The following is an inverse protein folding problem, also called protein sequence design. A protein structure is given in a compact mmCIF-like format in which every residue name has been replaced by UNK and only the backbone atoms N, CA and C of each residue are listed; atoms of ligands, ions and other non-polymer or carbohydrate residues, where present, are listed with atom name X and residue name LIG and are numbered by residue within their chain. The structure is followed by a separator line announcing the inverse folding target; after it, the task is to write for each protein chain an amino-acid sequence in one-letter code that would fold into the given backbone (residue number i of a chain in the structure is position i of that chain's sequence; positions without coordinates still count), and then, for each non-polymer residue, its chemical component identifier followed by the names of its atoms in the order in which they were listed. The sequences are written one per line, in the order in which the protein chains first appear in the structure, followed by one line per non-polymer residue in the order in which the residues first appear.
data_IF_906362858084
#
_entry.id   IF_906362858084
#
_cell.length_a   1.000
_cell.length_b   1.000
_cell.length_c   1.000
_cell.angle_alpha   90.00
_cell.angle_beta   90.00
_cell.angle_gamma   90.00
#
_symmetry.space_group_name_H-M   'P 1'
#
loop_
_entity.id
_entity.type
_entity.pdbx_description
1 polymer ?
#
# COMPACT_ATOMS: atom_id res chain seq x y z
N UNK A 1 15.68 1.51 8.90
CA UNK A 1 15.19 1.74 7.96
C UNK A 1 15.80 2.10 6.72
N UNK A 2 17.05 3.01 6.53
CA UNK A 2 17.89 3.56 5.17
C UNK A 2 18.71 2.51 5.29
N UNK A 3 19.01 1.14 5.65
CA UNK A 3 19.99 0.28 5.13
C UNK A 3 19.15 -0.79 4.67
N UNK A 4 17.32 -0.95 5.33
CA UNK A 4 16.72 -1.63 4.40
C UNK A 4 16.22 -1.47 3.08
N UNK A 5 15.78 0.42 3.22
CA UNK A 5 15.43 0.36 1.82
C UNK A 5 16.74 0.68 0.80
N UNK A 6 18.11 0.49 1.15
CA UNK A 6 19.32 0.23 0.41
C UNK A 6 19.27 -0.32 -0.71
N UNK A 7 19.20 -1.86 0.60
CA UNK A 7 19.29 -3.16 0.12
C UNK A 7 17.47 -3.92 -0.88
N UNK A 8 16.62 -2.60 -0.76
CA UNK A 8 15.62 -3.20 -1.39
C UNK A 8 15.32 -2.21 -3.05
N UNK A 9 16.12 -1.11 -3.08
CA UNK A 9 16.59 -0.88 -4.42
C UNK A 9 17.07 -1.59 -5.18
N UNK A 10 18.28 -2.17 -4.36
CA UNK A 10 19.11 -3.03 -5.08
C UNK A 10 18.64 -4.38 -6.09
N UNK A 11 16.92 -5.01 -5.34
CA UNK A 11 16.65 -6.15 -5.99
C UNK A 11 16.28 -6.23 -7.29
N UNK A 12 16.24 -7.56 -7.92
CA UNK A 12 16.40 -7.59 -9.32
C UNK A 12 15.76 -8.88 -9.12
N UNK A 13 14.82 -10.02 -8.31
CA UNK A 13 14.55 -10.86 -8.14
C UNK A 13 13.25 -11.13 -9.51
N UNK A 14 12.39 -10.26 -9.99
CA UNK A 14 11.17 -10.34 -10.60
C UNK A 14 11.76 -9.92 -11.90
N UNK A 15 12.68 -9.27 -11.96
CA UNK A 15 13.60 -9.16 -13.63
C UNK A 15 14.60 -10.34 -13.85
N UNK A 16 15.22 -11.15 -12.71
CA UNK A 16 16.15 -12.45 -13.41
C UNK A 16 14.89 -13.61 -13.59
N UNK A 17 13.99 -13.20 -12.70
CA UNK A 17 12.63 -14.37 -13.30
C UNK A 17 11.90 -14.00 -14.32
N UNK A 18 12.05 -13.39 -15.03
CA UNK A 18 11.13 -12.47 -16.20
C UNK A 18 9.84 -12.22 -15.82
N UNK A 19 9.53 -11.58 -14.84
CA UNK A 19 8.25 -11.19 -14.82
C UNK A 19 7.99 -9.51 -14.88
N UNK A 20 8.83 -8.89 -15.43
CA UNK A 20 8.87 -7.53 -15.17
C UNK A 20 9.33 -7.50 -16.83
N UNK A 21 8.57 -7.11 -17.52
CA UNK A 21 8.70 -6.54 -18.80
C UNK A 21 9.41 -5.11 -18.85
N UNK A 22 9.05 -4.28 -17.84
CA UNK A 22 9.43 -3.16 -17.92
C UNK A 22 11.10 -2.93 -17.24
N UNK A 23 12.19 -2.73 -17.85
CA UNK A 23 13.25 -2.73 -17.18
C UNK A 23 14.04 -1.92 -16.50
N UNK A 24 13.20 -0.69 -16.58
CA UNK A 24 13.31 0.70 -15.36
C UNK A 24 12.09 0.55 -14.36
N UNK A 25 11.57 -1.02 -14.13
CA UNK A 25 10.59 -1.01 -13.21
C UNK A 25 11.85 -1.36 -11.76
N UNK A 26 11.75 -0.58 -11.09
CA UNK A 26 12.75 -0.66 -9.73
C UNK A 26 11.53 -0.67 -8.24
N UNK A 27 11.91 -1.06 -7.27
CA UNK A 27 11.56 -1.14 -5.79
C UNK A 27 11.09 0.23 -5.85
N UNK A 28 10.14 0.70 -5.46
CA UNK A 28 10.31 1.48 -4.66
C UNK A 28 10.13 2.04 -2.97
N UNK A 29 10.79 2.67 -2.70
CA UNK A 29 11.10 3.07 -1.25
C UNK A 29 11.21 4.54 -0.66
N UNK A 30 10.65 4.89 0.03
CA UNK A 30 10.99 6.09 0.61
C UNK A 30 11.80 6.34 1.95
N UNK A 31 12.26 7.23 1.83
CA UNK A 31 13.66 7.07 3.27
C UNK A 31 12.87 7.80 3.96
N UNK A 32 13.37 7.83 5.32
CA UNK A 32 12.45 8.59 6.66
C UNK A 32 13.46 10.27 6.33
N UNK A 33 12.31 11.22 6.86
CA UNK A 33 13.31 12.23 7.01
C UNK A 33 14.43 11.86 7.92
N UNK A 34 15.68 12.65 7.99
CA UNK A 34 16.51 12.49 8.24
C UNK A 34 16.22 13.09 10.07
N UNK A 35 16.27 12.33 11.18
CA UNK A 35 15.84 12.49 13.03
C UNK A 35 14.38 12.50 13.14
N UNK A 36 13.82 11.92 11.90
CA UNK A 36 12.10 11.45 12.11
C UNK A 36 12.17 10.12 12.59
N UNK A 37 11.14 10.16 13.88
CA UNK A 37 10.97 9.16 14.37
C UNK A 37 10.05 7.77 13.26
N UNK A 38 10.78 6.94 13.57
CA UNK A 38 9.80 5.56 12.77
C UNK A 38 8.42 5.47 12.62
N UNK A 39 7.65 6.05 11.59
CA UNK A 39 6.23 5.99 11.19
C UNK A 39 5.76 4.69 11.78
N UNK A 40 4.80 4.32 12.68
CA UNK A 40 4.55 3.41 13.37
C UNK A 40 2.77 2.95 12.33
N UNK A 41 3.14 3.52 11.27
CA UNK A 41 1.46 3.16 10.74
C UNK A 41 2.04 2.80 9.58
N UNK A 42 1.47 1.48 8.92
CA UNK A 42 2.50 1.18 7.60
C UNK A 42 1.06 1.07 6.47
N UNK A 43 1.22 1.57 5.67
CA UNK A 43 0.29 1.40 4.49
C UNK A 43 0.66 0.36 3.63
N UNK A 44 -0.22 -0.42 2.99
CA UNK A 44 0.44 -1.43 1.77
C UNK A 44 -0.31 -1.32 0.78
N UNK A 45 -0.45 -1.39 0.03
CA UNK A 45 -1.43 -1.43 -1.31
C UNK A 45 -1.00 -2.63 -2.20
N UNK A 46 -1.40 -2.71 -3.61
CA UNK A 46 -1.63 -3.76 -4.18
C UNK A 46 0.27 -3.80 -5.01
N UNK A 47 0.85 -2.97 -5.44
CA UNK A 47 1.82 -2.79 -6.44
C UNK A 47 1.93 -1.19 -6.91
N UNK A 48 3.26 -0.38 -7.11
CA UNK A 48 3.37 0.46 -7.73
C UNK A 48 2.34 0.82 -9.06
N UNK A 49 1.64 1.78 -9.33
CA UNK A 49 0.96 1.93 -10.74
C UNK A 49 2.61 2.17 -11.15
N UNK A 50 2.28 3.14 -12.87
CA UNK A 50 2.91 3.46 -13.45
C UNK A 50 3.28 4.71 -13.30
N UNK A 51 2.85 5.54 -12.59
CA UNK A 51 3.37 6.86 -12.06
C UNK A 51 3.89 6.96 -11.28
N UNK A 52 3.52 6.15 -10.37
CA UNK A 52 4.53 5.68 -8.77
C UNK A 52 5.77 5.14 -9.67
N UNK A 53 5.85 4.86 -10.51
CA UNK A 53 7.25 4.12 -11.17
C UNK A 53 7.89 4.81 -11.99
N UNK A 54 7.32 5.82 -12.67
CA UNK A 54 7.72 7.03 -13.15
C UNK A 54 8.70 8.07 -12.49
N UNK A 55 7.80 8.29 -11.24
CA UNK A 55 7.83 9.87 -10.69
C UNK A 55 8.98 9.01 -9.08
N UNK A 56 8.82 7.51 -9.03
CA UNK A 56 9.79 7.24 -8.03
C UNK A 56 9.00 7.58 -6.61
N UNK A 57 7.71 8.24 -6.38
CA UNK A 57 6.89 8.20 -5.57
C UNK A 57 6.03 7.21 -5.30
N UNK A 58 5.70 6.50 -3.94
CA UNK A 58 4.75 5.86 -3.67
C UNK A 58 3.40 7.15 -3.76
N UNK A 59 2.45 5.93 -4.12
CA UNK A 59 0.86 6.45 -4.58
C UNK A 59 0.77 8.13 -5.22
N UNK A 60 1.88 7.84 -6.30
CA UNK A 60 1.68 9.51 -6.86
C UNK A 60 0.71 9.52 -8.12
N UNK A 61 -0.11 10.70 -8.10
CA UNK A 61 -1.29 11.31 -8.64
C UNK A 61 -2.01 10.69 -8.14
N UNK A 62 -3.67 11.19 -8.68
CA UNK A 62 -4.58 11.05 -8.08
C UNK A 62 -5.45 10.20 -7.08
N UNK A 63 -4.67 8.97 -6.99
CA UNK A 63 -4.68 7.92 -5.97
C UNK A 63 -4.44 8.69 -4.47
N UNK A 64 -3.17 8.78 -4.70
CA UNK A 64 -2.36 9.99 -3.51
C UNK A 64 -2.89 10.86 -2.80
N UNK A 65 -3.60 11.46 -3.73
CA UNK A 65 -4.60 12.53 -3.40
C UNK A 65 -5.66 12.49 -2.71
N UNK A 66 -6.48 11.39 -3.20
CA UNK A 66 -7.57 10.93 -2.18
C UNK A 66 -7.07 10.27 -0.66
N UNK A 67 -5.90 9.53 -1.00
CA UNK A 67 -5.71 9.13 0.17
C UNK A 67 -5.01 9.96 1.16
N UNK A 68 -4.76 11.23 1.12
CA UNK A 68 -4.45 12.34 1.90
C UNK A 68 -5.72 12.73 2.42
N UNK A 69 -6.62 12.94 1.41
CA UNK A 69 -7.77 13.55 2.26
C UNK A 69 -8.32 12.64 3.48
N UNK A 70 -8.33 11.07 2.96
CA UNK A 70 -8.37 10.33 4.00
C UNK A 70 -7.71 10.42 5.34
N UNK A 71 -7.11 10.54 5.20
CA UNK A 71 -5.74 10.41 6.08
C UNK A 71 -6.16 12.13 7.16
N UNK A 72 -6.59 13.11 6.45
CA UNK A 72 -7.15 13.74 7.14
C UNK A 72 -8.18 14.04 7.69
N UNK A 73 -9.30 13.21 7.34
CA UNK A 73 -10.44 12.55 7.97
C UNK A 73 -9.78 11.60 9.31
N UNK A 74 -8.98 11.17 9.37
CA UNK A 74 -8.16 10.40 10.07
C UNK A 74 -7.25 10.83 11.21
N UNK A 75 -7.18 12.69 11.33
CA UNK A 75 -6.62 13.39 11.97
C UNK A 75 -4.86 13.20 11.81
N UNK A 76 -5.01 12.81 10.71
CA UNK A 76 -3.07 12.88 10.14
C UNK A 76 -3.39 14.39 9.17
N UNK A 77 -2.81 15.71 9.75
CA UNK A 77 -2.55 16.64 8.19
C UNK A 77 -1.92 16.11 7.38
N UNK A 78 -2.33 17.03 6.69
CA UNK A 78 -1.36 17.16 4.70
C UNK A 78 0.05 16.68 5.10
N UNK A 79 0.30 17.57 6.02
CA UNK A 79 1.98 18.04 5.92
C UNK A 79 2.57 16.85 6.44
N UNK A 80 2.05 15.88 7.55
CA UNK A 80 2.59 14.97 8.45
C UNK A 80 1.74 13.82 7.29
N UNK A 81 1.56 13.74 6.15
CA UNK A 81 1.60 12.36 5.52
C UNK A 81 2.78 11.58 5.39
N UNK A 82 3.92 12.11 4.83
CA UNK A 82 4.62 11.71 4.63
C UNK A 82 6.01 10.98 5.66
N UNK A 83 5.41 11.88 6.88
CA UNK A 83 6.21 11.49 8.29
C UNK A 83 5.69 10.63 8.79
N UNK A 84 4.35 10.46 9.03
CA UNK A 84 3.22 9.86 10.12
C UNK A 84 3.30 7.72 9.77
N UNK A 85 3.35 8.14 7.88
CA UNK A 85 2.94 7.18 7.32
C UNK A 85 4.27 6.40 6.59
N UNK A 86 4.47 5.06 6.99
CA UNK A 86 5.37 4.23 5.76
C UNK A 86 4.70 3.37 4.85
N UNK A 87 5.21 3.96 3.67
CA UNK A 87 4.27 3.31 2.28
C UNK A 87 5.19 1.84 2.02
N UNK A 88 4.16 0.62 1.75
CA UNK A 88 4.81 0.00 0.89
C UNK A 88 3.39 -1.03 0.00
N UNK A 89 3.68 -2.12 -0.19
CA UNK A 89 2.93 -2.68 -1.15
C UNK A 89 3.54 -4.54 -1.19
N UNK A 90 2.41 -5.25 -1.32
CA UNK A 90 2.52 -6.56 -1.89
C UNK A 90 3.54 -6.99 -3.08
N UNK A 91 3.80 -6.21 -3.54
CA UNK A 91 4.89 -6.21 -4.66
C UNK A 91 5.59 -4.89 -4.76
N UNK A 92 7.13 -4.45 -4.60
CA UNK A 92 7.87 -3.38 -4.63
C UNK A 92 7.84 -2.96 -6.08
N UNK A 93 7.56 -3.66 -7.11
CA UNK A 93 7.81 -3.17 -8.58
C UNK A 93 6.43 -3.16 -9.36
N UNK A 94 6.66 -1.91 -10.46
CA UNK A 94 5.50 -1.88 -11.00
C UNK A 94 5.31 -3.38 -11.91
N UNK A 95 4.00 -3.59 -11.98
CA UNK A 95 4.24 -4.77 -12.76
C UNK A 95 3.49 -4.87 -13.91
N UNK A 96 3.71 -3.74 -14.64
CA UNK A 96 3.41 -3.65 -16.25
C UNK A 96 2.24 -3.50 -16.55
N UNK A 97 1.54 -3.36 -17.29
CA UNK A 97 -0.25 -3.64 -18.29
C UNK A 97 0.23 -4.81 -19.28
N UNK A 98 -1.23 -5.36 -19.36
CA UNK A 98 -1.71 -6.42 -20.09
C UNK A 98 -2.12 -5.85 -21.39
N UNK A 99 -1.25 -6.04 -22.47
CA UNK A 99 -2.12 -5.64 -23.97
C UNK A 99 -3.61 -5.18 -23.99
N UNK A 100 -4.02 -4.06 -24.17
CA UNK A 100 -5.51 -3.53 -24.65
C UNK A 100 -6.14 -3.42 -22.72
N UNK A 101 -5.07 -4.09 -21.99
CA UNK A 101 -6.06 -3.23 -20.76
C UNK A 101 -6.15 -2.05 -20.34
N UNK A 102 -7.55 -1.38 -19.62
CA UNK A 102 -7.22 0.28 -19.04
C UNK A 102 -6.49 0.38 -17.95
N UNK A 103 -6.08 -0.83 -16.61
CA UNK A 103 -5.15 -0.42 -15.82
C UNK A 103 -4.15 -1.58 -15.84
N UNK A 104 -3.37 -1.61 -14.74
CA UNK A 104 -2.63 -1.97 -14.36
C UNK A 104 -2.40 -3.33 -13.55
N UNK A 105 -1.91 -4.84 -13.96
CA UNK A 105 -2.32 -6.11 -14.07
C UNK A 105 -1.90 -6.44 -12.36
N UNK A 106 -2.70 -7.28 -12.16
CA UNK A 106 -2.49 -7.60 -10.92
C UNK A 106 -0.94 -8.74 -10.64
N UNK A 107 0.22 -8.61 -9.92
CA UNK A 107 0.86 -8.99 -9.82
C UNK A 107 0.41 -10.87 -9.71
N UNK A 108 0.94 -11.49 -10.04
CA UNK A 108 0.90 -13.11 -10.22
C UNK A 108 1.32 -13.09 -8.94
N UNK A 109 0.62 -14.99 -8.19
CA UNK A 109 1.57 -15.54 -7.30
C UNK A 109 2.49 -15.81 -6.93
N UNK A 110 3.66 -15.61 -7.95
CA UNK A 110 5.24 -15.96 -8.00
C UNK A 110 5.51 -14.49 -7.60
N UNK A 111 5.21 -13.66 -8.83
CA UNK A 111 5.67 -12.41 -8.03
C UNK A 111 5.33 -11.70 -6.80
N UNK A 112 3.82 -12.50 -5.95
CA UNK A 112 3.64 -11.58 -4.58
C UNK A 112 4.82 -12.71 -3.82
N UNK A 113 5.18 -13.90 -3.69
CA UNK A 113 5.78 -15.15 -3.28
C UNK A 113 7.57 -14.89 -3.18
N UNK A 114 8.08 -14.07 -4.35
CA UNK A 114 9.21 -13.87 -4.45
C UNK A 114 9.71 -12.22 -3.59
N UNK A 115 8.46 -11.58 -3.36
CA UNK A 115 8.56 -10.29 -3.16
C UNK A 115 7.96 -10.06 -1.29
N UNK A 116 7.56 -11.53 -1.04
CA UNK A 116 7.04 -11.57 0.17
C UNK A 116 7.99 -11.41 1.78
N UNK A 117 9.51 -11.62 1.32
CA UNK A 117 10.40 -11.66 2.10
C UNK A 117 10.53 -10.41 2.71
N UNK A 118 10.30 -9.42 1.74
CA UNK A 118 10.89 -7.99 1.49
C UNK A 118 9.68 -7.37 2.27
N UNK A 119 8.74 -7.62 2.68
CA UNK A 119 7.27 -7.14 3.68
C UNK A 119 7.33 -8.01 4.98
N UNK A 120 7.84 -8.90 5.14
CA UNK A 120 8.21 -9.58 6.28
C UNK A 120 9.49 -9.03 6.82
N UNK A 121 10.19 -8.51 6.08
CA UNK A 121 11.75 -7.79 6.79
C UNK A 121 11.24 -6.27 7.17
N UNK A 122 10.02 -5.78 6.56
CA UNK A 122 9.33 -4.32 6.83
C UNK A 122 8.41 -4.39 7.88
N UNK A 123 8.28 -5.37 8.74
CA UNK A 123 7.59 -5.72 9.59
C UNK A 123 8.21 -5.76 10.43
N UNK A 124 9.40 -6.68 10.74
CA UNK A 124 10.56 -6.54 11.59
C UNK A 124 11.06 -4.94 11.90
N UNK A 125 11.49 -4.74 11.00
CA UNK A 125 12.28 -2.89 10.79
C UNK A 125 10.86 -1.88 11.44
N UNK A 126 10.01 -1.98 11.08
CA UNK A 126 9.23 -1.08 11.48
C UNK A 126 8.09 -1.39 12.55
N UNK A 127 7.79 -2.23 13.23
CA UNK A 127 6.96 -2.84 14.16
C UNK A 127 5.80 -2.34 14.16
N UNK A 128 4.98 -2.01 12.81
CA UNK A 128 4.16 -1.24 13.05
C UNK A 128 2.78 -1.59 13.95
N UNK A 129 2.46 -0.23 14.75
CA UNK A 129 0.99 -0.45 15.09
C UNK A 129 -0.37 -0.73 14.46
N UNK A 130 -0.05 0.05 13.43
CA UNK A 130 -1.24 0.27 12.58
C UNK A 130 -1.35 -0.76 11.18
N UNK A 131 -1.98 -0.95 10.67
CA UNK A 131 -1.50 -1.28 9.26
C UNK A 131 -2.90 -0.87 8.60
N UNK A 132 -2.69 -0.50 6.90
CA UNK A 132 -3.56 -0.34 6.31
C UNK A 132 -3.16 -0.60 4.87
N UNK A 133 -4.79 -1.68 4.62
CA UNK A 133 -4.67 -2.21 3.56
C UNK A 133 -5.68 -1.90 2.79
N UNK A 134 -4.66 -1.60 1.87
CA UNK A 134 -5.29 -0.58 0.33
C UNK A 134 -5.47 -1.39 -0.56
N UNK A 135 -6.87 -1.97 -1.17
CA UNK A 135 -7.15 -2.55 -2.02
C UNK A 135 -7.37 -4.38 -1.67
N UNK A 136 -8.05 -4.82 -2.51
CA UNK A 136 -7.98 -6.09 -2.22
C UNK A 136 -7.36 -7.44 -2.45
N UNK A 137 -6.24 -7.25 -3.00
CA UNK A 137 -5.29 -8.25 -2.93
C UNK A 137 -4.34 -7.82 -1.62
N UNK A 138 -3.93 -6.66 -0.80
CA UNK A 138 -3.78 -6.16 0.08
C UNK A 138 -4.33 -6.93 1.46
N UNK A 139 -5.82 -6.99 1.06
CA UNK A 139 -6.54 -7.29 2.33
C UNK A 139 -6.26 -8.66 2.21
N UNK A 140 -6.76 -9.15 1.27
CA UNK A 140 -6.73 -10.81 0.96
C UNK A 140 -5.31 -11.26 1.71
N UNK A 141 -3.98 -10.49 1.04
CA UNK A 141 -2.62 -10.97 1.45
C UNK A 141 -2.73 -11.20 3.12
N UNK A 142 -3.23 -10.26 3.61
CA UNK A 142 -2.80 -10.30 5.27
C UNK A 142 -4.08 -10.81 6.06
N UNK A 143 -5.45 -10.71 5.83
CA UNK A 143 -6.92 -11.47 6.75
C UNK A 143 -7.47 -12.14 5.79
N UNK A 144 -6.65 -13.03 4.39
CA UNK A 144 -7.40 -14.04 4.09
C UNK A 144 -8.65 -13.55 2.83
N UNK A 145 -9.21 -14.80 2.75
CA UNK A 145 -10.46 -14.64 2.06
C UNK A 145 -11.64 -13.74 2.84
N UNK A 146 -12.05 -12.79 2.28
CA UNK A 146 -12.90 -11.64 2.42
C UNK A 146 -14.07 -11.89 1.25
N UNK A 147 -15.25 -11.84 1.53
CA UNK A 147 -16.54 -12.06 1.08
C UNK A 147 -16.89 -10.71 0.13
N UNK A 148 -16.66 -9.37 0.83
CA UNK A 148 -16.67 -8.56 0.08
C UNK A 148 -15.54 -7.03 0.49
N UNK A 149 -15.48 -6.10 -0.50
CA UNK A 149 -15.28 -5.05 0.45
C UNK A 149 -15.62 -4.30 1.20
N UNK A 150 -17.29 -4.48 1.21
CA UNK A 150 -18.47 -3.73 1.94
C UNK A 150 -18.50 -4.50 2.62
N UNK A 151 -17.63 -5.75 3.30
CA UNK A 151 -17.79 -6.76 4.35
C UNK A 151 -16.58 -6.31 4.99
N UNK A 152 -15.73 -5.58 4.90
CA UNK A 152 -14.29 -5.81 5.58
C UNK A 152 -14.11 -3.98 5.64
N UNK A 153 -14.63 -2.86 5.42
CA UNK A 153 -14.02 -1.63 4.96
C UNK A 153 -14.87 -0.85 6.08
N UNK A 154 -14.00 -0.30 6.68
CA UNK A 154 -14.87 0.25 8.19
C UNK A 154 -15.09 -0.88 9.39
N UNK A 155 -14.26 -2.07 9.45
CA UNK A 155 -13.86 -2.94 10.39
C UNK A 155 -12.34 -2.56 10.71
N UNK A 156 -11.98 -3.00 12.01
CA UNK A 156 -10.97 -3.63 12.29
C UNK A 156 -10.26 -5.06 12.64
N UNK A 157 -9.36 -5.32 12.74
CA UNK A 157 -9.01 -6.91 12.94
C UNK A 157 -7.66 -6.74 13.42
N UNK A 158 -7.50 -7.28 15.03
CA UNK A 158 -6.54 -7.06 16.00
C UNK A 158 -5.62 -8.54 15.79
N UNK A 159 -4.62 -8.42 15.18
CA UNK A 159 -3.67 -9.65 15.25
C UNK A 159 -1.89 -9.51 15.70
N UNK A 160 -1.91 -9.99 16.94
CA UNK A 160 -0.35 -9.73 17.08
C UNK A 160 0.09 -8.55 17.66
N UNK A 161 -0.42 -7.91 18.50
CA UNK A 161 -0.43 -6.55 18.88
C UNK A 161 -1.07 -5.37 17.26
N UNK A 162 -1.20 -5.75 16.84
CA UNK A 162 -1.20 -4.82 15.15
C UNK A 162 -2.95 -4.78 14.72
N UNK A 163 -2.97 -3.30 14.87
CA UNK A 163 -4.58 -3.10 13.89
C UNK A 163 -4.21 -2.94 12.99
N UNK A 164 -4.99 -4.11 11.70
CA UNK A 164 -5.41 -3.98 10.60
C UNK A 164 -6.82 -3.33 10.21
N UNK A 165 -6.87 -2.49 9.17
CA UNK A 165 -7.68 -1.92 8.90
C UNK A 165 -7.82 -1.69 7.30
N UNK A 166 -8.80 -2.35 6.56
CA UNK A 166 -8.97 -2.71 5.34
C UNK A 166 -9.86 -1.35 4.14
N UNK A 167 -9.30 -0.93 3.37
CA UNK A 167 -9.57 0.06 2.80
C UNK A 167 -9.69 -0.14 1.54
N UNK A 168 -10.52 0.18 0.30
CA UNK A 168 -10.63 0.16 -0.84
C UNK A 168 -9.57 0.64 -1.31
N UNK A 169 -8.99 0.37 -2.83
CA UNK A 169 -8.32 1.27 -3.59
C UNK A 169 -8.90 2.79 -3.58
N UNK A 170 -8.15 3.90 -4.29
CA UNK A 170 -8.15 5.14 -3.91
C UNK A 170 -8.89 5.63 -5.59
N UNK A 171 -8.18 5.18 -6.53
CA UNK A 171 -8.54 5.26 -7.59
C UNK A 171 -9.60 5.54 -7.98
N UNK A 172 -9.99 6.37 -9.43
CA UNK A 172 -11.41 6.67 -9.62
C UNK A 172 -12.26 5.58 -10.34
N UNK A 173 -11.51 4.23 -10.94
CA UNK A 173 -12.34 3.43 -11.16
C UNK A 173 -12.15 2.46 -10.51
N UNK A 174 -12.65 2.85 -9.17
CA UNK A 174 -13.10 1.80 -8.02
C UNK A 174 -14.50 2.01 -8.15
N UNK A 175 -15.64 1.52 -8.74
CA UNK A 175 -17.34 2.41 -8.69
C UNK A 175 -17.81 1.82 -7.40
N UNK A 176 -17.33 1.26 -6.13
CA UNK A 176 -17.29 1.01 -4.91
C UNK A 176 -17.33 2.45 -3.72
N UNK A 177 -16.82 3.53 -4.61
CA UNK A 177 -16.82 4.49 -3.94
C UNK A 177 -17.93 5.52 -4.43
N UNK A 178 -18.42 5.13 -5.40
CA UNK A 178 -19.62 5.85 -5.86
C UNK A 178 -20.84 5.80 -5.03
N UNK A 179 -20.85 4.98 -3.93
CA UNK A 179 -22.17 4.88 -3.08
C UNK A 179 -21.64 5.26 -1.61
N UNK A 180 -22.94 6.27 -1.13
CA UNK A 180 -22.49 7.19 -0.20
C UNK A 180 -21.76 6.06 1.20
N UNK A 181 -22.73 5.05 1.19
CA UNK A 181 -22.52 4.24 2.96
C UNK A 181 -21.08 3.61 2.56
N UNK A 182 -20.39 3.29 1.02
CA UNK A 182 -18.77 3.19 1.42
C UNK A 182 -17.97 4.54 1.32
N UNK A 183 -18.55 5.44 1.14
CA UNK A 183 -17.37 6.60 1.65
C UNK A 183 -17.91 6.83 3.20
N UNK A 184 -19.05 6.50 3.62
CA UNK A 184 -19.11 6.42 5.20
C UNK A 184 -18.05 5.60 5.89
N UNK A 185 -18.13 4.30 5.28
CA UNK A 185 -17.73 3.04 5.94
C UNK A 185 -15.80 3.44 5.74
N UNK A 186 -15.88 4.66 4.43
CA UNK A 186 -13.68 4.99 4.84
C UNK A 186 -13.68 5.55 5.69
N UNK A 187 -14.82 6.45 6.43
CA UNK A 187 -14.74 7.66 7.12
C UNK A 187 -14.67 7.03 8.48
N UNK A 188 -15.29 5.64 8.62
CA UNK A 188 -15.16 4.99 9.93
C UNK A 188 -13.80 4.59 9.81
N UNK A 189 -13.04 3.49 9.13
CA UNK A 189 -11.85 3.33 9.04
C UNK A 189 -10.78 4.34 9.45
N UNK A 190 -10.71 5.49 8.77
CA UNK A 190 -10.22 6.48 9.39
C UNK A 190 -10.22 6.87 10.62
N UNK A 191 -11.15 6.93 10.85
CA UNK A 191 -11.40 7.42 12.47
C UNK A 191 -11.23 6.71 13.28
N UNK A 192 -10.81 5.63 13.20
CA UNK A 192 -9.91 4.48 13.98
C UNK A 192 -8.34 4.18 13.97
N UNK A 193 -8.00 5.78 13.30
CA UNK A 193 -6.61 5.99 13.28
C UNK A 193 -6.32 6.53 14.42
N UNK A 194 -7.67 7.65 15.46
CA UNK A 194 -7.27 8.45 15.65
C UNK A 194 -7.57 7.63 17.59
N UNK A 195 -7.96 6.74 17.62
CA UNK A 195 -7.78 5.42 18.82
C UNK A 195 -7.00 4.41 19.19
#
# INVERSE_FOLDING_TARGET
MLAFNTRLRSCRLCHRAGYLVEAASVPIARDPEPGAPVPRILLIGQAPGLRANLENVPFAGAAGEKLRLWFELGGIPREDFWRKIHFSAVTRCYPGRLPGARGDRVPSPAEQALCRPWLDDQFTVLKPAVVLLVGLLAIRTFLGRVPSLTAVVGTATFRDGVRYLPLPHPSGVSRWLNEAENVAAVGRAMGRLRS
#
